data_IF_556634948007
#
_entry.id   IF_556634948007
#
_cell.length_a   1.000
_cell.length_b   1.000
_cell.length_c   1.000
_cell.angle_alpha   90.00
_cell.angle_beta   90.00
_cell.angle_gamma   90.00
#
_symmetry.space_group_name_H-M   'P 1'
#
loop_
_entity.id
_entity.type
_entity.pdbx_description
1 polymer ?
#
# COMPACT_ATOMS: atom_id res chain seq x y z
N UNK A 1 -11.54 -7.54 -3.64
CA UNK A 1 -11.20 -6.18 -3.86
C UNK A 1 -9.86 -6.36 -4.56
N UNK A 2 -8.49 -6.71 -4.49
CA UNK A 2 -7.39 -7.29 -5.33
C UNK A 2 -7.94 -7.59 -6.67
N UNK A 3 -9.23 -8.13 -7.39
CA UNK A 3 -9.12 -8.55 -8.64
C UNK A 3 -10.66 -7.16 -9.01
N UNK A 4 -11.10 -5.90 -8.63
CA UNK A 4 -11.63 -4.89 -8.48
C UNK A 4 -11.21 -3.95 -9.35
N UNK A 5 -10.08 -3.13 -8.10
CA UNK A 5 -9.41 -2.59 -8.35
C UNK A 5 -7.95 -2.44 -9.58
N UNK A 6 -7.37 -1.71 -10.72
CA UNK A 6 -6.31 -2.44 -11.42
C UNK A 6 -5.32 -1.86 -10.61
N UNK A 7 -5.13 -0.82 -9.55
CA UNK A 7 -3.94 -1.04 -9.03
C UNK A 7 -4.68 -0.11 -7.28
N UNK A 8 -3.94 0.09 -6.44
CA UNK A 8 -4.11 0.68 -5.39
C UNK A 8 -2.84 0.59 -4.02
N UNK A 9 -3.14 1.23 -2.96
CA UNK A 9 -2.43 1.34 -1.84
C UNK A 9 -3.14 1.28 -0.79
N UNK A 10 -3.06 0.07 -0.15
CA UNK A 10 -3.65 -0.44 0.79
C UNK A 10 -2.51 -1.04 1.99
N UNK A 11 -2.13 -0.58 2.65
CA UNK A 11 -0.93 -0.69 3.98
C UNK A 11 -1.31 -1.95 4.54
N UNK A 12 -0.34 -2.19 5.64
CA UNK A 12 -0.70 -3.58 6.16
C UNK A 12 -1.63 -4.83 5.49
N UNK A 13 -1.23 -4.80 4.39
CA UNK A 13 -1.91 -6.18 3.41
C UNK A 13 -0.40 -6.75 3.12
N UNK A 14 -0.61 -8.29 2.99
CA UNK A 14 1.08 -9.18 2.68
C UNK A 14 1.06 -8.75 1.06
N UNK A 15 2.07 -8.44 0.41
CA UNK A 15 2.22 -7.59 -0.99
C UNK A 15 2.60 -9.04 -2.28
N UNK A 16 2.94 -9.88 -1.41
CA UNK A 16 3.46 -11.17 -2.34
C UNK A 16 1.87 -11.99 -2.47
N UNK A 17 0.77 -11.56 -1.58
CA UNK A 17 -0.15 -12.60 -1.81
C UNK A 17 -0.72 -11.27 -3.24
N UNK A 18 -0.96 -10.36 -2.85
CA UNK A 18 -2.04 -8.75 -3.50
C UNK A 18 -1.14 -7.96 -3.49
N UNK A 19 -0.10 -8.24 -5.00
CA UNK A 19 0.47 -7.08 -5.26
C UNK A 19 -0.21 -5.96 -5.86
N UNK A 20 -1.40 -6.05 -6.59
CA UNK A 20 -1.61 -5.08 -6.95
C UNK A 20 -2.35 -4.53 -5.87
N UNK A 21 -2.37 -4.86 -4.68
CA UNK A 21 -2.86 -3.79 -3.88
C UNK A 21 -2.19 -2.95 -3.09
N UNK A 22 -0.52 -3.31 -3.60
CA UNK A 22 0.59 -2.63 -2.78
C UNK A 22 1.05 -1.54 -4.13
N UNK A 23 0.72 -1.41 -5.59
CA UNK A 23 1.19 -1.30 -5.85
C UNK A 23 1.32 0.25 -6.62
N UNK A 24 0.59 1.27 -5.85
CA UNK A 24 0.59 2.58 -5.88
C UNK A 24 0.50 3.12 -4.76
N UNK A 25 1.60 2.82 -3.59
CA UNK A 25 2.18 2.55 -2.32
C UNK A 25 3.62 3.50 -2.80
N UNK A 26 4.00 4.32 -2.18
CA UNK A 26 5.22 4.93 -1.74
C UNK A 26 6.30 4.54 -0.84
N UNK A 27 6.27 3.07 -0.16
CA UNK A 27 7.09 3.36 0.68
C UNK A 27 8.08 2.65 -0.29
N UNK A 28 9.23 2.39 0.00
CA UNK A 28 10.82 1.85 -0.71
C UNK A 28 11.12 0.55 0.21
N UNK A 29 11.36 -0.80 -0.75
CA UNK A 29 11.72 -1.75 -0.46
C UNK A 29 10.74 -2.55 0.71
N UNK A 30 11.53 -2.83 1.69
CA UNK A 30 10.59 -3.51 2.52
C UNK A 30 9.74 -3.01 3.26
N UNK A 31 9.81 -1.39 3.21
CA UNK A 31 8.56 0.03 3.73
C UNK A 31 8.04 -0.35 2.68
N UNK A 32 7.38 -0.66 1.48
CA UNK A 32 6.00 -0.13 0.67
C UNK A 32 5.20 -1.32 0.65
N UNK A 33 4.56 -1.17 1.21
CA UNK A 33 2.89 -1.44 1.93
C UNK A 33 3.08 -1.97 3.34
N UNK A 34 4.10 -1.31 3.82
CA UNK A 34 4.57 -1.30 5.36
C UNK A 34 2.97 -0.53 6.24
N UNK A 35 3.21 -1.21 7.40
CA UNK A 35 1.67 -0.94 8.35
C UNK A 35 3.02 -0.15 9.31
N UNK A 36 3.19 0.74 9.16
CA UNK A 36 3.67 1.96 9.88
C UNK A 36 3.77 3.72 8.89
N UNK A 37 4.29 4.23 9.93
CA UNK A 37 4.33 5.85 8.97
C UNK A 37 5.85 5.82 8.22
N UNK A 38 6.67 4.62 8.00
CA UNK A 38 7.74 4.35 7.02
C UNK A 38 6.47 4.33 5.98
N UNK A 39 5.55 4.06 5.47
CA UNK A 39 4.94 3.99 4.30
C UNK A 39 4.21 5.25 4.63
N UNK A 40 4.66 6.22 3.25
CA UNK A 40 3.81 7.89 3.22
C UNK A 40 2.75 7.76 2.63
N UNK A 41 2.01 6.79 2.33
CA UNK A 41 0.00 6.63 2.35
C UNK A 41 -0.35 5.82 3.95
N UNK A 42 0.35 5.48 4.75
CA UNK A 42 -0.12 5.07 5.57
C UNK A 42 -1.27 5.82 6.70
N UNK A 43 -2.29 5.50 6.81
CA UNK A 43 -3.08 6.33 7.59
C UNK A 43 -4.02 7.64 6.93
N UNK A 44 -4.95 8.21 7.29
CA UNK A 44 -5.31 9.12 6.95
C UNK A 44 -4.95 10.15 6.03
N UNK A 45 -4.20 10.30 6.85
CA UNK A 45 -2.95 11.59 6.27
C UNK A 45 -2.38 11.12 4.70
N UNK A 46 -1.96 9.98 5.14
CA UNK A 46 -1.06 9.60 4.14
C UNK A 46 -2.20 9.36 2.43
N UNK A 47 -3.19 8.12 3.03
CA UNK A 47 -4.15 7.82 2.21
C UNK A 47 -5.05 9.38 1.37
N UNK A 48 -4.97 10.57 2.05
CA UNK A 48 -5.35 11.30 1.05
C UNK A 48 -4.50 12.50 0.04
N UNK A 49 -3.12 12.06 0.23
CA UNK A 49 -2.14 12.27 -0.34
C UNK A 49 -2.34 11.84 -2.03
#
# INVERSE_FOLDING_TARGET
VAKFFSASCVPCIDRQAYPNLCQLCKGEGENQCACSSREPYFGYSGAFK
#
